data_IF_366692226298
#
_entry.id   IF_366692226298
#
_cell.length_a   1.000
_cell.length_b   1.000
_cell.length_c   1.000
_cell.angle_alpha   90.00
_cell.angle_beta   90.00
_cell.angle_gamma   90.00
#
_symmetry.space_group_name_H-M   'P 1'
#
loop_
_entity.id
_entity.type
_entity.pdbx_description
1 polymer ?
#
# COMPACT_ATOMS: atom_id res chain seq x y z
N UNK A 1 -39.56 -1.41 -5.55
CA UNK A 1 -38.91 -1.91 -7.15
C UNK A 1 -38.17 -0.77 -7.53
N UNK A 2 -37.15 -0.70 -7.51
CA UNK A 2 -36.79 0.23 -8.02
C UNK A 2 -35.98 0.05 -9.42
N UNK A 3 -36.46 0.70 -10.61
CA UNK A 3 -36.04 0.05 -12.00
C UNK A 3 -34.81 1.31 -12.49
N UNK A 4 -33.53 1.05 -13.00
CA UNK A 4 -32.93 1.53 -13.22
C UNK A 4 -32.24 1.10 -14.76
N UNK A 5 -33.27 1.87 -15.63
CA UNK A 5 -32.99 1.39 -17.08
C UNK A 5 -31.84 2.15 -17.46
N UNK A 6 -30.74 1.75 -18.43
CA UNK A 6 -29.43 2.29 -18.95
C UNK A 6 -29.92 2.33 -20.18
N UNK A 7 -30.36 2.77 -21.18
CA UNK A 7 -30.48 2.70 -22.60
C UNK A 7 -29.18 3.71 -23.36
N UNK A 8 -28.75 2.83 -24.13
CA UNK A 8 -27.23 2.93 -24.72
C UNK A 8 -27.69 3.56 -25.90
N UNK A 9 -27.69 5.18 -26.31
CA UNK A 9 -27.99 5.37 -27.89
C UNK A 9 -26.37 6.35 -27.42
N UNK A 10 -25.88 6.50 -29.09
CA UNK A 10 -24.51 6.95 -29.10
C UNK A 10 -24.39 8.26 -28.67
N UNK A 11 -23.41 8.68 -27.82
CA UNK A 11 -23.42 9.92 -26.66
C UNK A 11 -24.24 10.63 -25.91
N UNK A 12 -25.72 9.93 -25.22
CA UNK A 12 -26.29 10.74 -24.57
C UNK A 12 -26.70 9.48 -23.47
N UNK A 13 -26.02 9.55 -22.14
CA UNK A 13 -26.59 8.45 -21.36
C UNK A 13 -28.20 8.81 -20.96
N UNK A 14 -29.02 8.63 -20.59
CA UNK A 14 -30.40 8.80 -19.61
C UNK A 14 -30.26 8.02 -18.06
N UNK A 15 -30.58 9.08 -17.20
CA UNK A 15 -30.39 8.53 -15.17
C UNK A 15 -32.24 8.90 -15.22
N UNK A 16 -32.75 8.04 -15.04
CA UNK A 16 -34.12 8.36 -14.70
C UNK A 16 -33.92 7.86 -12.68
N UNK A 17 -34.61 8.36 -12.21
CA UNK A 17 -34.57 8.60 -10.18
C UNK A 17 -35.69 8.95 -10.34
N UNK A 18 -36.87 8.59 -9.57
CA UNK A 18 -38.48 9.02 -9.22
C UNK A 18 -38.94 9.79 -10.60
N UNK A 19 -39.62 10.88 -10.74
CA UNK A 19 -40.16 11.98 -11.88
C UNK A 19 -38.81 12.32 -12.38
N UNK A 20 -37.70 12.33 -11.77
CA UNK A 20 -36.42 13.42 -12.52
C UNK A 20 -35.88 12.74 -13.72
N UNK A 21 -35.79 12.79 -14.90
CA UNK A 21 -34.63 12.25 -16.01
C UNK A 21 -33.67 13.12 -15.90
N UNK A 22 -32.45 12.69 -15.81
CA UNK A 22 -31.02 13.57 -15.74
C UNK A 22 -30.70 13.10 -17.13
N UNK A 23 -30.21 13.80 -18.42
CA UNK A 23 -29.30 13.65 -19.12
C UNK A 23 -27.73 14.23 -18.95
N UNK A 24 -27.15 13.65 -19.88
CA UNK A 24 -25.48 13.65 -19.66
C UNK A 24 -25.18 12.88 -20.50
N UNK A 25 -23.81 13.74 -21.30
CA UNK A 25 -23.23 13.41 -22.36
C UNK A 25 -21.87 13.10 -21.46
N UNK A 26 -21.32 11.93 -22.00
CA UNK A 26 -19.76 11.60 -21.46
C UNK A 26 -19.68 12.11 -22.84
N UNK A 27 -18.33 13.38 -23.10
CA UNK A 27 -17.24 13.29 -24.29
C UNK A 27 -16.50 13.01 -24.29
N UNK A 28 -16.66 11.47 -24.08
CA UNK A 28 -14.82 10.68 -23.82
C UNK A 28 -15.09 9.01 -24.49
N UNK A 29 -14.17 9.03 -25.61
CA UNK A 29 -14.77 7.86 -26.22
C UNK A 29 -13.77 6.19 -25.46
N UNK A 30 -14.15 6.33 -24.41
CA UNK A 30 -13.93 4.69 -23.80
C UNK A 30 -12.81 4.01 -24.71
N UNK A 31 -13.52 3.80 -25.91
CA UNK A 31 -12.77 2.85 -26.84
C UNK A 31 -11.22 3.20 -27.30
N UNK A 32 -11.20 4.33 -27.96
CA UNK A 32 -10.12 4.54 -28.43
C UNK A 32 -8.68 4.85 -26.93
N UNK A 33 -9.28 5.39 -25.70
CA UNK A 33 -7.97 4.95 -24.71
C UNK A 33 -7.95 3.71 -24.20
N UNK A 34 -8.68 2.68 -24.22
CA UNK A 34 -8.50 1.08 -23.85
C UNK A 34 -7.69 0.43 -25.34
N UNK A 35 -8.06 0.92 -26.29
CA UNK A 35 -7.05 0.49 -27.39
C UNK A 35 -5.25 1.14 -27.05
N UNK A 36 -5.07 1.98 -27.29
CA UNK A 36 -4.05 2.74 -26.22
C UNK A 36 -2.96 2.12 -25.42
N UNK A 37 -4.00 1.88 -23.91
CA UNK A 37 -3.29 0.79 -22.99
C UNK A 37 -3.28 -0.32 -23.24
N UNK A 38 -3.82 -1.07 -24.11
CA UNK A 38 -3.90 -2.26 -24.38
C UNK A 38 -2.74 -2.47 -24.95
N UNK A 39 -2.57 -1.60 -25.99
CA UNK A 39 -1.28 -1.68 -26.60
C UNK A 39 0.40 -1.26 -25.75
N UNK A 40 0.87 -0.72 -24.84
CA UNK A 40 1.27 -0.64 -24.08
C UNK A 40 1.53 -2.00 -22.93
N UNK A 41 0.08 -2.25 -22.37
CA UNK A 41 0.50 -3.50 -21.44
C UNK A 41 0.55 -4.58 -22.45
N UNK A 42 0.26 -5.08 -23.83
CA UNK A 42 1.22 -6.14 -24.34
C UNK A 42 2.47 -5.61 -24.58
N UNK A 43 2.95 -4.87 -24.94
CA UNK A 43 4.31 -3.97 -25.04
C UNK A 43 5.35 -4.52 -23.86
N UNK A 44 5.09 -3.54 -22.45
CA UNK A 44 5.54 -4.08 -21.75
C UNK A 44 5.59 -5.88 -20.96
N UNK A 45 4.40 -6.50 -21.32
CA UNK A 45 4.62 -7.36 -20.73
C UNK A 45 4.79 -8.65 -21.80
N UNK A 46 5.56 -8.27 -23.25
CA UNK A 46 6.41 -9.00 -24.10
C UNK A 46 7.85 -9.02 -23.87
N UNK A 47 8.20 -7.57 -24.13
CA UNK A 47 8.96 -6.98 -23.66
C UNK A 47 10.06 -7.12 -22.95
N UNK A 48 9.31 -7.10 -21.32
CA UNK A 48 10.48 -7.20 -20.11
C UNK A 48 11.09 -8.29 -19.85
N UNK A 49 11.52 -8.97 -21.07
CA UNK A 49 11.98 -10.46 -20.61
C UNK A 49 11.13 -10.98 -19.20
N UNK A 50 10.02 -11.53 -18.99
CA UNK A 50 9.26 -11.63 -17.84
C UNK A 50 9.83 -11.37 -17.24
N UNK A 51 10.76 -10.00 -16.61
CA UNK A 51 10.86 -9.24 -15.50
C UNK A 51 9.68 -8.78 -14.66
N UNK A 52 8.72 -8.90 -15.35
CA UNK A 52 7.76 -8.20 -14.76
C UNK A 52 6.50 -9.53 -14.95
N UNK A 53 5.99 -9.30 -13.68
CA UNK A 53 4.49 -10.70 -14.15
C UNK A 53 3.33 -10.32 -14.16
N UNK A 54 2.05 -10.15 -14.94
CA UNK A 54 1.35 -10.00 -14.79
C UNK A 54 0.58 -9.23 -13.74
N UNK A 55 0.74 -9.87 -12.79
CA UNK A 55 -0.13 -8.96 -11.45
C UNK A 55 0.75 -8.14 -11.15
N UNK A 56 1.75 -7.71 -11.17
CA UNK A 56 2.78 -6.59 -10.99
C UNK A 56 2.26 -5.40 -11.71
N UNK A 57 2.27 -5.84 -13.72
CA UNK A 57 1.99 -4.90 -14.37
C UNK A 57 0.62 -4.35 -13.97
N UNK A 58 -0.52 -5.26 -13.98
CA UNK A 58 -1.98 -4.16 -13.40
C UNK A 58 -2.13 -3.76 -12.16
N UNK A 59 -1.19 -4.10 -11.60
CA UNK A 59 -1.42 -3.27 -10.11
C UNK A 59 -0.79 -2.29 -10.15
N UNK A 60 0.71 -1.47 -11.13
CA UNK A 60 1.19 -0.77 -11.26
C UNK A 60 0.61 0.42 -12.26
N UNK A 61 -0.57 -0.10 -13.03
CA UNK A 61 -0.98 0.68 -14.07
C UNK A 61 -2.67 1.19 -13.21
N UNK A 62 -3.18 0.29 -12.03
CA UNK A 62 -4.48 0.87 -11.12
C UNK A 62 -3.66 1.81 -10.43
N UNK A 63 -1.87 2.14 -10.04
CA UNK A 63 -1.14 2.89 -9.04
C UNK A 63 -1.32 4.53 -9.98
N UNK A 64 -0.38 3.77 -10.37
CA UNK A 64 -0.41 5.64 -12.29
C UNK A 64 -1.78 6.14 -11.94
N UNK A 65 -2.90 4.89 -12.24
CA UNK A 65 -4.31 6.09 -12.41
C UNK A 65 -4.77 6.38 -11.09
N UNK A 66 -4.25 5.88 -10.04
CA UNK A 66 -5.11 6.86 -8.49
C UNK A 66 -4.33 7.67 -8.31
N UNK A 67 -3.00 7.59 -8.78
CA UNK A 67 -2.13 8.74 -8.57
C UNK A 67 -2.70 9.81 -9.35
N UNK A 68 -3.19 10.16 -10.25
CA UNK A 68 -4.06 11.00 -11.13
C UNK A 68 -5.07 11.66 -10.24
N UNK A 69 -5.52 11.07 -9.60
CA UNK A 69 -6.73 11.46 -8.87
C UNK A 69 -6.62 12.54 -7.67
N UNK A 70 -5.59 12.37 -6.61
CA UNK A 70 -5.41 13.29 -5.54
C UNK A 70 -4.33 12.50 -4.53
N UNK A 71 -3.47 13.23 -3.75
CA UNK A 71 -2.71 12.55 -3.22
C UNK A 71 -2.84 11.62 -1.92
N UNK A 72 -3.78 11.38 -1.85
CA UNK A 72 -4.45 10.38 -0.74
C UNK A 72 -5.66 9.43 -1.04
N UNK A 73 -5.83 9.28 -2.63
CA UNK A 73 -5.77 8.03 -3.02
C UNK A 73 -5.17 7.61 -3.41
N UNK A 74 -5.38 6.08 -2.76
CA UNK A 74 -4.42 5.16 -3.04
C UNK A 74 -4.94 3.64 -3.60
N UNK A 75 -4.45 3.04 -4.48
CA UNK A 75 -4.96 1.56 -4.76
C UNK A 75 -4.30 0.50 -3.57
N UNK A 76 -4.77 -0.18 -2.83
CA UNK A 76 -4.50 -0.76 -1.94
C UNK A 76 -4.81 -2.14 -2.13
N UNK A 77 -3.74 -3.01 -2.65
CA UNK A 77 -4.19 -4.87 -2.73
C UNK A 77 -4.68 -4.92 -1.61
N UNK A 78 -5.22 -6.60 -1.70
CA UNK A 78 -5.65 -7.26 -0.54
C UNK A 78 -4.90 -7.31 1.02
N UNK A 79 -3.49 -7.64 0.59
CA UNK A 79 -2.59 -7.66 1.49
C UNK A 79 -1.98 -6.12 2.06
N UNK A 80 -1.73 -5.19 1.69
CA UNK A 80 -1.88 -3.81 1.72
C UNK A 80 -3.20 -3.72 2.70
N UNK A 81 -4.17 -3.47 2.15
CA UNK A 81 -6.01 -3.51 2.62
C UNK A 81 -5.79 -3.76 4.10
N UNK A 82 -5.38 -5.15 4.52
CA UNK A 82 -5.82 -5.99 5.35
C UNK A 82 -4.54 -5.41 6.28
N UNK A 83 -3.65 -4.76 5.92
CA UNK A 83 -2.05 -4.12 6.57
C UNK A 83 -2.56 -3.15 7.73
N UNK A 84 -3.10 -2.12 6.58
CA UNK A 84 -3.57 -0.78 6.80
C UNK A 84 -5.20 -0.89 7.66
N UNK A 85 -5.97 -2.00 7.46
CA UNK A 85 -6.83 -2.24 8.51
C UNK A 85 -6.22 -2.42 9.71
N UNK A 86 -5.38 -3.12 10.17
CA UNK A 86 -4.51 -3.43 10.96
C UNK A 86 -4.08 -2.62 12.12
N UNK A 87 -3.31 -1.30 11.13
CA UNK A 87 -2.81 -0.57 11.19
C UNK A 87 -3.69 0.78 12.34
N UNK A 88 -5.03 0.33 11.72
CA UNK A 88 -6.00 1.72 12.05
C UNK A 88 -6.77 0.85 13.17
N UNK A 89 -6.77 -0.60 13.60
CA UNK A 89 -7.37 -1.08 14.40
C UNK A 89 -6.56 -1.13 15.43
N UNK A 90 -5.46 -0.50 15.38
CA UNK A 90 -4.27 -0.77 16.31
C UNK A 90 -3.80 -2.31 16.90
N UNK A 91 -3.82 -3.16 15.74
CA UNK A 91 -3.60 -4.38 15.97
C UNK A 91 -2.12 -4.73 15.57
N UNK A 92 -1.17 -3.92 16.24
CA UNK A 92 0.41 -4.06 15.88
C UNK A 92 1.03 -3.62 16.97
N UNK A 93 1.65 -4.67 17.69
CA UNK A 93 2.36 -4.59 18.95
C UNK A 93 3.67 -3.82 18.37
N UNK A 94 4.00 -2.48 18.50
CA UNK A 94 5.35 -2.26 17.97
C UNK A 94 6.14 -2.87 19.74
N UNK A 95 7.20 -2.79 19.52
CA UNK A 95 8.19 -3.01 20.73
C UNK A 95 8.33 -1.85 21.75
N UNK A 96 7.80 -0.64 21.13
CA UNK A 96 7.55 0.75 21.67
C UNK A 96 9.13 1.65 22.06
N UNK A 97 9.52 1.74 20.84
CA UNK A 97 10.92 2.36 21.28
C UNK A 97 10.71 2.94 19.78
N UNK A 98 11.89 4.20 19.53
CA UNK A 98 12.65 4.86 18.43
C UNK A 98 13.82 4.76 18.11
N UNK A 99 13.94 4.38 17.23
CA UNK A 99 15.01 4.45 16.57
C UNK A 99 16.12 5.78 15.81
N UNK A 100 16.99 5.39 15.42
CA UNK A 100 17.64 6.02 14.40
C UNK A 100 18.85 5.76 13.73
N UNK A 101 19.41 6.10 12.77
CA UNK A 101 20.47 5.44 11.59
C UNK A 101 21.71 6.88 11.76
N UNK A 102 22.80 5.62 13.06
CA UNK A 102 23.94 6.71 12.67
C UNK A 102 25.24 5.76 12.22
N UNK A 103 26.00 6.37 11.58
CA UNK A 103 27.07 5.51 10.99
C UNK A 103 27.13 4.49 10.55
N UNK A 104 25.91 3.85 9.81
CA UNK A 104 25.51 3.46 8.92
C UNK A 104 25.33 1.54 10.31
N UNK A 105 24.77 2.12 11.03
CA UNK A 105 24.37 1.46 12.07
C UNK A 105 23.37 1.76 12.85
N UNK A 106 21.90 1.28 13.34
CA UNK A 106 20.77 1.16 14.08
C UNK A 106 21.32 1.48 15.38
N UNK A 107 20.60 2.39 15.97
CA UNK A 107 20.48 2.78 17.37
C UNK A 107 19.09 3.37 18.09
N UNK A 108 18.96 3.07 19.36
CA UNK A 108 18.02 3.38 20.29
C UNK A 108 17.85 4.49 20.68
N UNK A 109 17.12 5.99 20.54
CA UNK A 109 16.99 6.84 20.52
C UNK A 109 16.00 7.03 22.26
N UNK A 110 15.38 6.64 21.99
CA UNK A 110 14.32 6.55 23.07
C UNK A 110 13.45 5.44 23.41
N UNK A 111 13.45 4.41 24.74
CA UNK A 111 11.73 3.66 24.74
C UNK A 111 10.88 4.03 25.60
N UNK A 112 9.53 4.04 24.83
CA UNK A 112 8.29 4.15 25.58
C UNK A 112 7.87 3.56 27.22
N UNK A 113 7.55 4.64 27.66
CA UNK A 113 7.51 4.21 29.25
C UNK A 113 6.09 2.72 29.16
N UNK A 114 6.61 1.98 29.89
CA UNK A 114 5.87 0.63 29.86
C UNK A 114 5.11 -0.03 28.47
N UNK A 115 6.72 0.28 27.53
CA UNK A 115 6.64 -1.00 26.25
C UNK A 115 7.15 -1.58 26.68
N UNK A 116 6.96 -3.21 25.64
CA UNK A 116 8.15 -3.86 25.66
C UNK A 116 9.19 -3.90 25.45
N UNK A 117 9.87 -3.00 25.05
CA UNK A 117 11.17 -2.56 24.90
C UNK A 117 12.29 -1.98 26.44
N UNK A 118 11.38 -1.32 26.84
CA UNK A 118 11.37 -0.87 28.41
C UNK A 118 11.52 -1.72 29.42
N UNK A 119 10.30 -2.90 29.32
CA UNK A 119 10.36 -3.84 29.94
C UNK A 119 11.68 -5.11 29.74
N UNK A 120 12.13 -4.72 28.84
CA UNK A 120 13.00 -5.71 28.46
C UNK A 120 14.50 -5.52 28.67
N UNK A 121 14.37 -4.22 29.05
CA UNK A 121 15.84 -3.31 29.88
C UNK A 121 16.51 -2.95 28.33
N UNK A 122 16.02 -2.69 27.17
CA UNK A 122 16.37 -2.07 26.22
C UNK A 122 16.44 -0.31 26.70
N UNK A 123 17.64 0.76 26.44
CA UNK A 123 18.43 1.44 26.74
C UNK A 123 18.11 2.58 25.58
N UNK A 124 18.54 4.07 25.80
CA UNK A 124 18.46 4.72 24.85
C UNK A 124 20.39 4.36 24.26
N UNK A 125 21.05 4.26 23.22
CA UNK A 125 22.42 4.10 22.85
C UNK A 125 22.30 2.78 22.24
N UNK A 126 21.40 1.68 22.35
CA UNK A 126 21.77 0.81 22.36
C UNK A 126 22.19 0.20 20.76
N UNK A 127 22.66 -0.17 20.13
CA UNK A 127 22.50 -1.19 18.67
C UNK A 127 22.22 -2.50 18.42
N UNK A 128 21.83 -2.16 17.25
CA UNK A 128 21.16 -3.13 17.00
C UNK A 128 22.27 -4.58 16.42
N UNK A 129 22.62 -5.47 16.66
CA UNK A 129 23.50 -6.13 15.65
C UNK A 129 22.82 -7.48 14.75
N UNK A 130 22.00 -8.08 15.63
CA UNK A 130 20.42 -9.14 14.87
C UNK A 130 19.29 -8.34 15.25
N UNK A 131 18.36 -9.12 13.91
CA UNK A 131 16.87 -9.22 14.54
C UNK A 131 16.66 -10.94 13.91
N UNK A 132 16.48 -11.57 14.93
CA UNK A 132 15.94 -12.89 15.19
C UNK A 132 16.71 -13.41 14.21
N UNK A 133 18.19 -13.42 14.96
CA UNK A 133 19.66 -13.91 13.71
C UNK A 133 19.76 -13.44 12.60
N UNK A 134 18.95 -12.63 12.02
CA UNK A 134 19.42 -12.09 11.13
C UNK A 134 19.97 -10.90 10.87
N UNK A 135 21.49 -11.07 10.73
CA UNK A 135 22.56 -9.79 10.79
C UNK A 135 21.59 -8.51 10.04
N UNK A 136 21.84 -7.01 10.99
CA UNK A 136 20.74 -6.15 9.95
C UNK A 136 21.74 -4.58 9.69
N UNK A 137 23.35 -5.22 9.53
CA UNK A 137 23.91 -4.27 9.56
C UNK A 137 24.08 -3.50 7.95
N UNK A 138 23.60 -3.40 7.38
CA UNK A 138 23.05 -4.18 6.00
C UNK A 138 21.81 -3.54 5.74
N UNK A 139 20.73 -3.22 6.89
CA UNK A 139 19.28 -2.99 6.15
C UNK A 139 18.66 -1.26 6.12
N UNK A 140 18.00 -1.19 5.51
CA UNK A 140 17.69 0.47 5.64
C UNK A 140 16.60 0.32 6.83
N UNK A 141 16.50 1.86 7.25
CA UNK A 141 15.53 1.63 8.64
C UNK A 141 14.36 1.52 8.62
N UNK A 142 13.69 1.52 7.45
CA UNK A 142 12.70 0.65 7.09
C UNK A 142 12.18 -0.83 7.23
N UNK A 143 13.35 -1.59 6.49
CA UNK A 143 13.14 -2.69 6.60
C UNK A 143 13.44 -3.13 8.08
N UNK A 144 14.52 -2.77 8.43
CA UNK A 144 14.42 -2.96 9.92
C UNK A 144 12.86 -2.71 10.88
N UNK A 145 12.28 -1.55 10.71
CA UNK A 145 11.50 -1.21 11.10
C UNK A 145 9.88 -2.34 11.03
N UNK A 146 10.01 -2.90 9.84
CA UNK A 146 9.17 -3.66 9.08
C UNK A 146 9.44 -5.05 10.13
N UNK A 147 11.12 -5.42 9.98
CA UNK A 147 11.13 -6.58 11.57
C UNK A 147 11.31 -6.79 12.60
N UNK A 148 10.72 -5.30 12.91
CA UNK A 148 10.63 -5.37 14.34
C UNK A 148 9.17 -4.87 15.15
N UNK A 149 8.08 -4.65 13.58
CA UNK A 149 6.56 -5.12 13.80
C UNK A 149 6.26 -6.51 13.41
N UNK A 150 6.01 -6.67 14.13
CA UNK A 150 5.14 -7.98 14.47
C UNK A 150 3.31 -7.78 15.21
N UNK A 151 2.60 -9.10 14.91
CA UNK A 151 1.39 -9.54 16.04
C UNK A 151 1.40 -9.25 17.08
N UNK A 152 0.46 -8.64 17.77
CA UNK A 152 0.71 -8.88 19.39
C UNK A 152 1.15 -9.94 19.82
N UNK A 153 1.97 -10.31 21.02
CA UNK A 153 2.32 -11.73 21.36
C UNK A 153 3.29 -12.13 20.54
N UNK A 154 3.58 -11.70 19.36
CA UNK A 154 4.84 -12.62 18.73
C UNK A 154 6.50 -11.77 18.82
N UNK A 155 7.16 -12.99 19.58
CA UNK A 155 8.38 -12.63 20.29
C UNK A 155 9.66 -12.10 18.96
N UNK A 156 10.16 -11.09 19.41
CA UNK A 156 11.01 -10.56 18.89
C UNK A 156 12.44 -11.31 19.46
N UNK A 157 13.66 -11.41 19.02
CA UNK A 157 14.88 -11.50 19.42
C UNK A 157 15.54 -10.27 19.16
N UNK A 158 16.69 -9.75 19.66
CA UNK A 158 17.68 -8.65 19.72
C UNK A 158 18.52 -9.03 19.84
#
# INVERSE_FOLDING_TARGET
SVELTLSKNPGINTLRYRNRTTQYKLTYDRSHDWDELQKVYYFLHDHSRKAITKESLETSAIEGIMNSLDAYSQYMDKDSFEKSMRDTEGKYGGLGMVITMKDNRLYVVKTMNNSPAERAGILAGDSFMSVNGKNITALHIEELANLLRGYPETKVTL
#
